data_IF_658561816929
#
_entry.id   IF_658561816929
#
_cell.length_a   1.000
_cell.length_b   1.000
_cell.length_c   1.000
_cell.angle_alpha   90.00
_cell.angle_beta   90.00
_cell.angle_gamma   90.00
#
_symmetry.space_group_name_H-M   'P 1'
#
loop_
_entity.id
_entity.type
_entity.pdbx_description
1 polymer ?
#
# COMPACT_ATOMS: atom_id res chain seq x y z
N UNK A 1 8.65 -17.64 11.96
CA UNK A 1 8.95 -16.19 11.78
C UNK A 1 8.67 -15.05 11.12
N UNK A 2 8.39 -13.98 11.27
CA UNK A 2 7.73 -12.69 11.23
C UNK A 2 8.18 -12.41 10.10
N UNK A 3 7.58 -11.82 9.41
CA UNK A 3 8.10 -10.85 7.90
C UNK A 3 9.64 -11.40 7.49
N UNK A 4 9.78 -11.84 6.14
CA UNK A 4 10.35 -12.04 5.19
C UNK A 4 10.36 -11.50 4.17
N UNK A 5 11.76 -11.65 3.12
CA UNK A 5 11.94 -11.23 1.82
C UNK A 5 10.18 -11.92 1.08
N UNK A 6 10.00 -13.17 1.40
CA UNK A 6 8.83 -13.28 0.59
C UNK A 6 7.67 -13.03 0.63
N UNK A 7 7.23 -12.41 1.89
CA UNK A 7 6.14 -11.54 2.31
C UNK A 7 6.63 -10.38 1.77
N UNK A 8 7.34 -9.52 1.74
CA UNK A 8 7.70 -8.27 1.22
C UNK A 8 7.97 -8.36 -0.14
N UNK A 9 8.11 -8.52 -1.10
CA UNK A 9 8.00 -8.71 -2.39
C UNK A 9 6.62 -8.46 -2.94
N UNK A 10 5.97 -9.44 -3.04
CA UNK A 10 4.32 -9.26 -3.53
C UNK A 10 4.21 -7.86 -2.72
N UNK A 11 4.09 -7.56 -1.81
CA UNK A 11 3.92 -5.83 -1.04
C UNK A 11 4.36 -4.48 -1.66
N UNK A 12 5.70 -4.91 -2.24
CA UNK A 12 6.63 -3.79 -2.23
C UNK A 12 5.91 -3.69 -4.00
N UNK A 13 6.03 -4.83 -4.54
CA UNK A 13 5.42 -5.17 -6.18
C UNK A 13 4.21 -4.12 -6.37
N UNK A 14 3.18 -4.45 -5.59
CA UNK A 14 1.86 -3.74 -5.99
C UNK A 14 2.03 -2.59 -5.26
N UNK A 15 3.16 -1.94 -4.21
CA UNK A 15 3.07 -0.55 -3.85
C UNK A 15 3.68 0.44 -5.26
N UNK A 16 4.84 -0.12 -5.94
CA UNK A 16 5.31 0.64 -7.11
C UNK A 16 4.36 0.68 -8.46
N UNK A 17 3.28 -0.51 -8.33
CA UNK A 17 2.12 -0.36 -9.47
C UNK A 17 1.50 0.83 -9.21
N UNK A 18 1.04 0.79 -8.06
CA UNK A 18 0.28 1.93 -7.10
C UNK A 18 0.85 3.30 -7.60
N UNK A 19 1.86 3.47 -7.10
CA UNK A 19 3.03 4.66 -7.05
C UNK A 19 2.78 5.36 -8.48
N UNK A 20 2.78 4.13 -9.23
CA UNK A 20 3.14 4.44 -10.80
C UNK A 20 1.92 4.81 -10.99
N UNK A 21 0.50 4.45 -11.10
CA UNK A 21 -0.65 4.36 -11.50
C UNK A 21 -1.37 5.78 -11.24
N UNK A 22 -0.93 6.70 -10.36
CA UNK A 22 -1.91 7.62 -9.35
C UNK A 22 -0.56 8.76 -8.80
N UNK A 23 -1.04 9.67 -8.63
CA UNK A 23 -0.12 10.70 -8.08
C UNK A 23 -0.43 11.01 -6.36
N UNK A 24 -1.51 10.39 -6.25
CA UNK A 24 -1.84 10.70 -4.84
C UNK A 24 -1.59 9.53 -3.59
N UNK A 25 -1.17 8.20 -4.61
CA UNK A 25 0.13 7.47 -3.25
C UNK A 25 1.32 8.22 -3.60
N UNK A 26 2.38 7.48 -2.57
CA UNK A 26 3.54 7.83 -2.10
C UNK A 26 4.37 6.88 -1.60
N UNK A 27 5.90 6.59 -1.61
CA UNK A 27 6.20 5.50 -0.96
C UNK A 27 7.31 5.90 0.05
N UNK A 28 7.88 7.47 -0.03
CA UNK A 28 8.46 7.68 0.87
C UNK A 28 8.40 8.14 2.24
N UNK A 29 6.94 8.32 2.33
CA UNK A 29 6.75 8.45 3.83
C UNK A 29 5.71 7.28 4.16
N UNK A 30 6.26 6.64 5.35
CA UNK A 30 5.11 5.27 5.86
C UNK A 30 5.77 4.75 6.59
N UNK A 31 4.70 3.38 7.00
CA UNK A 31 6.01 2.76 7.45
C UNK A 31 6.75 1.95 7.06
N UNK A 32 7.99 1.80 8.37
CA UNK A 32 9.38 1.65 7.82
C UNK A 32 9.69 0.18 7.58
N UNK A 33 10.13 -0.33 6.67
CA UNK A 33 10.71 -1.82 6.37
C UNK A 33 11.18 -2.28 7.51
N UNK A 34 10.26 -3.72 7.97
CA UNK A 34 11.27 -4.52 8.75
C UNK A 34 11.82 -5.33 8.30
N UNK A 35 12.90 -5.44 9.42
CA UNK A 35 14.10 -6.97 8.73
C UNK A 35 13.50 -8.04 8.95
N UNK A 36 13.81 -9.24 8.53
CA UNK A 36 13.63 -10.63 8.48
C UNK A 36 13.21 -10.90 9.83
N UNK A 37 12.02 -11.51 10.22
CA UNK A 37 12.08 -11.96 11.66
C UNK A 37 11.57 -10.98 12.80
N UNK A 38 11.23 -9.61 12.38
CA UNK A 38 11.29 -8.16 13.09
C UNK A 38 9.90 -7.52 12.85
N UNK A 39 9.14 -7.85 12.30
CA UNK A 39 8.17 -7.63 12.26
C UNK A 39 7.09 -7.57 13.10
N UNK A 40 6.10 -6.43 13.80
CA UNK A 40 5.36 -6.65 15.02
C UNK A 40 3.81 -7.31 14.63
N UNK A 41 4.05 -8.79 15.02
CA UNK A 41 3.09 -9.40 15.18
C UNK A 41 1.61 -8.65 16.06
N UNK A 42 1.81 -8.01 17.08
CA UNK A 42 1.08 -6.94 16.67
C UNK A 42 -0.50 -6.62 16.00
N UNK A 43 0.35 -6.03 15.17
CA UNK A 43 -0.70 -5.42 14.12
C UNK A 43 -1.07 -6.32 13.07
N UNK A 44 -2.40 -6.08 12.95
CA UNK A 44 -3.42 -6.78 12.31
C UNK A 44 -2.84 -7.09 10.85
N UNK A 45 -2.71 -6.14 9.97
CA UNK A 45 -1.69 -6.63 9.10
C UNK A 45 -0.35 -7.47 8.98
N UNK A 46 0.26 -7.29 10.07
CA UNK A 46 1.77 -8.62 9.98
C UNK A 46 1.23 -9.98 10.27
N UNK A 47 0.08 -9.72 10.93
CA UNK A 47 -0.67 -10.94 11.89
C UNK A 47 -1.22 -11.71 10.90
N UNK A 48 -2.35 -11.15 9.57
CA UNK A 48 -2.70 -11.79 8.58
C UNK A 48 -1.65 -12.12 7.38
N UNK A 49 -0.75 -11.68 7.49
CA UNK A 49 0.62 -11.83 6.36
C UNK A 49 1.35 -13.24 6.61
N UNK A 50 1.82 -12.98 7.67
CA UNK A 50 2.56 -14.25 8.78
C UNK A 50 1.30 -15.41 8.79
N UNK A 51 0.33 -15.24 9.42
CA UNK A 51 -0.84 -16.70 9.53
C UNK A 51 -1.38 -17.01 8.01
N UNK A 52 -1.20 -16.17 7.28
CA UNK A 52 -2.05 -16.92 6.06
C UNK A 52 -1.21 -16.66 4.82
N UNK A 53 0.07 -16.58 5.28
CA UNK A 53 0.61 -16.17 3.75
C UNK A 53 0.29 -14.85 2.59
N UNK A 54 -0.62 -14.42 3.25
CA UNK A 54 -1.24 -13.18 2.52
C UNK A 54 -0.61 -12.04 2.23
N UNK A 55 -0.59 -11.36 0.66
CA UNK A 55 0.15 -10.19 0.65
C UNK A 55 -0.97 -9.11 1.12
N UNK A 56 -0.27 -8.40 2.60
CA UNK A 56 -1.48 -7.35 3.26
C UNK A 56 -0.82 -6.26 3.67
N UNK A 57 -1.70 -4.93 3.72
CA UNK A 57 -0.92 -3.68 3.73
C UNK A 57 -1.92 -2.97 4.44
N UNK A 58 -1.73 -1.74 5.33
CA UNK A 58 -2.42 -0.76 5.44
C UNK A 58 -2.34 0.80 4.46
N UNK A 59 -3.38 1.00 3.55
CA UNK A 59 -3.23 2.33 3.11
C UNK A 59 -3.78 3.34 3.76
N UNK A 60 -2.97 4.10 4.13
CA UNK A 60 -3.44 5.92 5.17
C UNK A 60 -4.08 6.73 3.92
N UNK A 61 -4.98 7.38 4.06
CA UNK A 61 -5.40 8.67 3.50
C UNK A 61 -4.72 9.88 4.47
N UNK A 62 -4.50 10.40 3.31
CA UNK A 62 -4.55 12.26 4.16
C UNK A 62 -5.35 12.83 5.15
N UNK A 63 -5.53 13.14 6.24
CA UNK A 63 -6.27 14.17 7.27
C UNK A 63 -6.66 14.90 6.35
N UNK A 64 -5.93 15.77 5.60
CA UNK A 64 -6.63 17.29 5.37
C UNK A 64 -6.19 17.41 4.09
N UNK A 65 -4.67 17.31 3.27
CA UNK A 65 -4.35 17.43 2.36
C UNK A 65 -3.73 16.16 2.05
N UNK A 66 -3.40 15.67 0.71
CA UNK A 66 -2.15 14.94 0.11
C UNK A 66 -0.71 15.51 0.09
N UNK A 67 0.04 16.31 0.72
CA UNK A 67 1.53 16.92 0.19
C UNK A 67 2.32 15.98 -1.18
N UNK A 68 1.98 15.36 -1.55
CA UNK A 68 2.23 14.43 -2.16
C UNK A 68 1.53 15.09 -3.68
N UNK A 69 0.56 15.54 -3.99
CA UNK A 69 -0.52 16.20 -4.89
C UNK A 69 -1.10 16.87 -4.10
N UNK A 70 -0.93 17.85 -3.60
CA UNK A 70 -2.08 18.92 -2.85
C UNK A 70 -3.21 19.53 -3.89
N UNK A 71 -3.91 19.82 -3.10
CA UNK A 71 -5.42 20.64 -3.86
C UNK A 71 -5.90 21.67 -2.64
N UNK A 72 -5.11 23.15 -3.04
CA UNK A 72 -5.39 23.83 -1.77
C UNK A 72 -6.68 24.41 -1.69
N UNK A 73 -7.90 24.47 -2.26
CA UNK A 73 -9.34 24.66 -2.10
C UNK A 73 -10.05 23.76 -1.60
N UNK A 74 -9.94 22.58 -2.09
CA UNK A 74 -10.87 22.03 -1.07
C UNK A 74 -9.66 20.58 -0.32
N UNK A 75 -8.72 20.48 -0.52
CA UNK A 75 -7.83 19.34 0.21
C UNK A 75 -8.13 17.58 -0.35
N UNK A 76 -8.02 16.99 0.62
CA UNK A 76 -8.46 16.03 0.52
C UNK A 76 -10.11 15.35 0.72
N UNK A 77 -10.51 15.04 -0.20
CA UNK A 77 -12.21 15.26 -0.56
C UNK A 77 -12.70 13.68 -0.54
N UNK A 78 -14.13 13.46 -0.60
CA UNK A 78 -14.91 11.83 -0.77
C UNK A 78 -14.54 11.61 -2.56
N UNK A 79 -14.20 12.72 -3.28
CA UNK A 79 -13.95 12.81 -4.60
C UNK A 79 -13.14 11.93 -4.64
N UNK A 80 -11.65 12.05 -4.30
CA UNK A 80 -10.46 11.87 -4.05
C UNK A 80 -10.19 10.59 -3.92
N UNK A 81 -11.01 10.76 -2.51
CA UNK A 81 -10.70 8.49 -2.17
C UNK A 81 -11.50 7.88 -3.21
N UNK A 82 -12.36 8.22 -3.91
CA UNK A 82 -12.96 7.37 -4.63
C UNK A 82 -12.40 7.27 -5.79
N UNK A 83 -11.44 8.03 -6.48
CA UNK A 83 -10.46 8.16 -7.44
C UNK A 83 -9.51 7.23 -6.95
N UNK A 84 -8.98 7.85 -6.24
CA UNK A 84 -8.02 6.60 -5.19
C UNK A 84 -8.43 5.18 -5.02
N UNK A 85 -9.67 4.86 -5.21
CA UNK A 85 -10.10 3.15 -4.54
C UNK A 85 -10.13 2.66 -5.99
N UNK A 86 -10.50 3.32 -6.87
CA UNK A 86 -10.75 3.20 -8.65
C UNK A 86 -9.02 2.54 -8.75
N UNK A 87 -8.27 3.62 -8.73
CA UNK A 87 -6.52 3.73 -8.89
C UNK A 87 -5.70 2.32 -7.81
N UNK A 88 -6.54 1.77 -7.03
CA UNK A 88 -6.16 0.92 -6.19
C UNK A 88 -6.91 -0.78 -6.78
N UNK A 89 -7.97 -0.16 -7.50
CA UNK A 89 -8.67 -1.63 -8.24
C UNK A 89 -7.60 -2.03 -9.15
N UNK A 90 -7.20 -0.72 -10.03
CA UNK A 90 -6.56 -1.14 -11.04
C UNK A 90 -5.51 -1.36 -11.20
N UNK A 91 -4.81 -1.25 -9.74
CA UNK A 91 -2.96 -2.00 -9.11
C UNK A 91 -3.35 -2.98 -9.07
N UNK A 92 -4.67 -3.66 -8.39
CA UNK A 92 -4.92 -4.70 -7.88
C UNK A 92 -5.14 -5.49 -9.18
N UNK A 93 -5.80 -5.13 -10.60
CA UNK A 93 -5.81 -5.78 -11.66
C UNK A 93 -4.59 -6.16 -12.73
N UNK A 94 -3.18 -5.40 -12.36
CA UNK A 94 -2.56 -5.49 -12.85
C UNK A 94 -1.00 -6.37 -11.68
N UNK A 95 -1.66 -6.69 -10.47
CA UNK A 95 -1.04 -6.65 -9.97
C UNK A 95 -1.11 -8.97 -9.60
N UNK A 96 -2.58 -8.53 -9.90
CA UNK A 96 -3.33 -10.28 -10.39
C UNK A 96 -2.70 -10.96 -11.59
N UNK A 97 -2.30 -10.15 -12.84
CA UNK A 97 -2.15 -10.31 -14.18
C UNK A 97 -0.63 -10.17 -14.53
N UNK A 98 0.01 -9.94 -13.17
CA UNK A 98 1.76 -9.97 -13.16
C UNK A 98 1.84 -10.70 -12.59
N UNK A 99 1.60 -11.87 -11.15
CA UNK A 99 1.20 -12.64 -10.42
C UNK A 99 1.96 -14.02 -10.73
N UNK A 100 1.81 -14.08 -11.91
CA UNK A 100 2.22 -15.44 -12.20
C UNK A 100 3.19 -15.34 -13.80
N UNK A 101 3.38 -14.25 -14.07
CA UNK A 101 4.59 -13.98 -15.25
C UNK A 101 5.95 -13.80 -14.74
#
# INVERSE_FOLDING_TARGET
PAWTDAHGDPYYRYEAILDRRTPDFQTEFGYTKSAPGKANLAMSTNQVAERFGATAMTLEMPYKDNKANPEPEQGWSPERCKMLARDCLAALLEFLDTAEG
#
